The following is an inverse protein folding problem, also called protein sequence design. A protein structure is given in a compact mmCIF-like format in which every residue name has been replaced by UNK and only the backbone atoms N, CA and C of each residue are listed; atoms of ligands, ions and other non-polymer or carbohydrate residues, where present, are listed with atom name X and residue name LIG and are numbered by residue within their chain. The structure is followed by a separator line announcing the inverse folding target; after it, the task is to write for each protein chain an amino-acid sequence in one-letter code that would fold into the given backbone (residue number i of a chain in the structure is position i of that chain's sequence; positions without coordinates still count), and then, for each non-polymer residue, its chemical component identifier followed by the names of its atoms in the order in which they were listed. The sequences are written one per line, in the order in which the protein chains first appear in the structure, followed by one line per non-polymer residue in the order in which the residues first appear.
data_IF_195004359327
#
_entry.id   IF_195004359327
#
_cell.length_a   1.000
_cell.length_b   1.000
_cell.length_c   1.000
_cell.angle_alpha   90.00
_cell.angle_beta   90.00
_cell.angle_gamma   90.00
#
_symmetry.space_group_name_H-M   'P 1'
#
loop_
_entity.id
_entity.type
_entity.pdbx_description
1 polymer ?
#
# COMPACT_ATOMS: atom_id res chain seq x y z
N UNK A 1 -14.64 -11.39 -19.57
CA UNK A 1 -16.05 -10.49 -19.90
C UNK A 1 -15.55 -9.15 -19.93
N UNK A 2 -15.10 -8.59 -21.06
CA UNK A 2 -14.16 -6.98 -21.18
C UNK A 2 -15.01 -5.86 -20.48
N UNK A 3 -14.72 -4.99 -19.88
CA UNK A 3 -15.86 -3.82 -18.90
C UNK A 3 -16.04 -3.06 -20.38
N UNK A 4 -17.42 -3.28 -20.53
CA UNK A 4 -17.96 -2.89 -21.58
C UNK A 4 -18.12 -1.08 -20.93
N UNK A 5 -17.89 -0.39 -21.83
CA UNK A 5 -17.98 0.74 -21.89
C UNK A 5 -19.78 0.87 -22.52
N UNK A 6 -20.29 0.04 -22.03
CA UNK A 6 -21.93 0.37 -22.89
C UNK A 6 -22.43 1.73 -21.82
N UNK A 7 -22.47 2.78 -22.32
CA UNK A 7 -23.37 3.78 -21.57
C UNK A 7 -24.49 3.65 -21.04
N UNK A 8 -24.03 4.04 -19.83
CA UNK A 8 -25.03 3.91 -18.79
C UNK A 8 -26.11 4.71 -18.74
N UNK A 9 -27.93 4.16 -18.61
CA UNK A 9 -28.67 4.73 -19.10
C UNK A 9 -28.64 6.53 -18.38
N UNK A 10 -28.02 6.35 -17.00
CA UNK A 10 -27.91 7.73 -16.32
C UNK A 10 -27.02 8.03 -15.99
N UNK A 11 -26.25 9.17 -17.04
CA UNK A 11 -25.14 9.86 -16.79
C UNK A 11 -24.61 10.55 -15.59
N UNK A 12 -25.36 10.31 -14.20
CA UNK A 12 -25.16 10.61 -13.10
C UNK A 12 -24.51 9.79 -12.24
N UNK A 13 -24.88 8.27 -12.34
CA UNK A 13 -23.67 7.14 -12.23
C UNK A 13 -22.89 7.12 -12.58
N UNK A 14 -22.45 7.55 -14.12
CA UNK A 14 -21.25 7.24 -14.40
C UNK A 14 -20.11 8.75 -14.00
N UNK A 15 -21.02 9.37 -13.57
CA UNK A 15 -20.14 10.59 -12.91
C UNK A 15 -19.59 10.16 -11.59
N UNK A 16 -20.86 9.52 -10.59
CA UNK A 16 -20.95 9.32 -9.73
C UNK A 16 -19.53 7.89 -9.08
N UNK A 17 -19.59 7.31 -10.56
CA UNK A 17 -18.56 6.03 -10.28
C UNK A 17 -16.65 6.83 -10.84
N UNK A 18 -17.05 7.54 -11.63
CA UNK A 18 -15.74 8.48 -11.75
C UNK A 18 -14.90 9.24 -10.73
N UNK A 19 -16.17 9.78 -9.90
CA UNK A 19 -15.95 10.59 -8.57
C UNK A 19 -15.04 9.71 -7.75
N UNK A 20 -15.32 8.48 -7.32
CA UNK A 20 -15.22 7.50 -6.62
C UNK A 20 -13.68 7.12 -6.82
N UNK A 21 -13.84 6.53 -8.10
CA UNK A 21 -12.64 6.02 -8.36
C UNK A 21 -11.39 7.11 -8.66
N UNK A 22 -11.35 8.26 -9.09
CA UNK A 22 -11.14 9.39 -9.11
C UNK A 22 -10.44 9.83 -6.76
N UNK A 23 -11.38 9.60 -6.06
CA UNK A 23 -11.01 10.05 -4.51
C UNK A 23 -10.08 9.04 -4.25
N UNK A 24 -10.21 7.47 -4.83
CA UNK A 24 -9.51 6.49 -4.97
C UNK A 24 -8.11 6.32 -5.21
N UNK A 25 -7.56 6.95 -6.40
CA UNK A 25 -6.37 8.08 -6.84
C UNK A 25 -5.52 8.95 -6.02
N UNK A 26 -6.74 9.83 -5.93
CA UNK A 26 -6.13 11.05 -4.75
C UNK A 26 -5.53 10.42 -3.53
N UNK A 27 -6.52 9.48 -3.02
CA UNK A 27 -5.54 8.83 -1.28
C UNK A 27 -5.01 8.02 -1.82
N UNK A 28 -4.31 7.04 -2.99
CA UNK A 28 -3.02 6.54 -3.10
C UNK A 28 -1.93 7.49 -3.01
N UNK A 29 -2.36 9.36 -3.68
CA UNK A 29 -0.99 9.77 -3.99
C UNK A 29 -1.00 10.44 -2.87
N UNK A 30 -1.84 10.73 -2.00
CA UNK A 30 -1.41 10.80 -0.40
C UNK A 30 -0.43 10.26 0.32
N UNK A 31 -0.92 8.64 0.15
CA UNK A 31 -0.24 7.63 0.86
C UNK A 31 0.94 7.58 0.62
N UNK A 32 1.57 7.95 -1.31
CA UNK A 32 2.45 7.58 -1.13
C UNK A 32 3.54 8.92 -0.70
N UNK A 33 3.17 10.07 -0.86
CA UNK A 33 3.94 11.31 0.09
C UNK A 33 3.64 11.02 1.31
N UNK A 34 3.36 10.39 1.80
CA UNK A 34 3.17 9.78 3.20
C UNK A 34 4.38 8.81 3.65
N UNK A 35 4.85 7.44 2.44
CA UNK A 35 6.05 6.55 3.01
C UNK A 35 6.91 7.77 2.89
N UNK A 36 6.64 8.55 1.49
CA UNK A 36 8.04 9.07 1.44
C UNK A 36 8.72 10.19 2.63
N UNK A 37 7.78 11.01 2.96
CA UNK A 37 7.85 12.15 4.20
C UNK A 37 8.22 11.33 5.65
N UNK A 38 7.53 10.03 5.64
CA UNK A 38 8.45 9.10 6.81
C UNK A 38 9.72 9.00 6.90
N UNK A 39 10.09 8.34 5.35
CA UNK A 39 11.13 7.53 5.04
C UNK A 39 12.19 8.72 5.38
N UNK A 40 12.23 9.88 4.55
CA UNK A 40 12.54 11.28 4.56
C UNK A 40 13.13 12.01 6.05
N UNK A 41 12.21 12.21 7.03
CA UNK A 41 12.05 12.31 8.01
C UNK A 41 13.11 10.96 8.99
N UNK A 42 12.74 9.78 8.70
CA UNK A 42 13.97 8.73 9.46
C UNK A 42 15.57 9.37 9.09
N UNK A 43 15.74 9.18 7.78
CA UNK A 43 17.03 9.54 7.15
C UNK A 43 17.67 10.77 7.34
N UNK A 44 16.94 12.02 7.68
CA UNK A 44 17.02 13.23 7.84
C UNK A 44 16.95 13.20 9.61
N UNK A 45 16.90 12.35 10.44
CA UNK A 45 16.47 12.30 11.69
C UNK A 45 15.93 13.83 12.51
N UNK A 46 14.30 13.99 11.39
CA UNK A 46 13.41 15.07 11.51
C UNK A 46 12.44 14.67 12.06
N UNK A 47 12.64 15.07 13.93
CA UNK A 47 10.97 14.56 14.64
C UNK A 47 10.15 15.35 13.98
N UNK A 48 9.95 16.57 13.78
CA UNK A 48 9.20 17.69 13.25
C UNK A 48 8.60 17.15 12.00
N UNK A 49 9.29 16.36 10.89
CA UNK A 49 8.55 16.35 9.85
C UNK A 49 7.96 14.94 10.24
N UNK A 50 8.63 14.16 11.32
CA UNK A 50 7.53 12.54 11.44
C UNK A 50 6.27 12.50 12.78
N UNK A 51 6.51 13.52 13.29
CA UNK A 51 5.21 14.46 13.69
C UNK A 51 4.59 14.97 13.08
N UNK A 52 4.47 15.53 11.68
CA UNK A 52 3.53 15.47 10.91
C UNK A 52 2.72 14.86 10.07
N UNK A 53 3.93 13.94 9.92
CA UNK A 53 3.67 12.33 8.99
C UNK A 53 2.10 12.19 10.10
N UNK A 54 2.37 11.41 11.16
CA UNK A 54 1.69 11.06 11.92
C UNK A 54 0.38 12.03 12.03
N UNK A 55 0.34 13.85 12.41
CA UNK A 55 -0.79 14.13 12.25
C UNK A 55 -1.61 14.16 10.71
N UNK A 56 -0.79 13.97 9.81
CA UNK A 56 -1.53 14.10 8.40
C UNK A 56 -2.26 12.82 8.47
N UNK A 57 -2.04 11.47 8.87
CA UNK A 57 -2.57 9.93 8.86
C UNK A 57 -4.57 10.62 8.97
N UNK A 58 -4.80 11.25 9.75
CA UNK A 58 -5.90 11.22 9.86
C UNK A 58 -6.75 11.98 8.79
N UNK A 59 -6.22 12.84 7.15
CA UNK A 59 -6.76 13.07 6.05
C UNK A 59 -6.93 11.82 5.86
N UNK A 60 -6.03 10.77 5.62
CA UNK A 60 -6.13 9.60 4.82
C UNK A 60 -7.37 8.66 5.48
N UNK A 61 -7.72 8.72 6.64
CA UNK A 61 -8.78 7.94 7.47
C UNK A 61 -9.74 9.03 6.87
N UNK A 62 -10.09 10.19 7.18
CA UNK A 62 -11.23 10.64 6.50
C UNK A 62 -11.66 10.30 5.07
N UNK A 63 -10.67 10.23 4.09
CA UNK A 63 -11.12 9.87 2.80
C UNK A 63 -11.80 8.88 2.85
N UNK A 64 -10.92 7.65 3.51
CA UNK A 64 -11.62 5.82 3.52
C UNK A 64 -13.02 6.15 3.79
N UNK A 65 -13.54 6.98 4.64
CA UNK A 65 -15.07 7.01 5.33
C UNK A 65 -15.35 7.66 3.67
N UNK A 66 -15.23 8.66 3.99
CA UNK A 66 -15.85 9.30 2.61
C UNK A 66 -16.09 8.20 1.80
N UNK A 67 -15.24 7.63 1.13
CA UNK A 67 -14.94 6.51 -0.26
C UNK A 67 -16.34 5.25 0.18
N UNK A 68 -16.21 4.36 1.33
CA UNK A 68 -16.96 4.06 2.28
C UNK A 68 -18.62 4.42 2.18
N UNK A 69 -18.89 5.43 2.39
CA UNK A 69 -20.63 6.54 2.24
C UNK A 69 -20.78 6.51 0.71
N UNK A 70 -19.93 7.06 -0.40
CA UNK A 70 -20.08 6.93 -1.58
C UNK A 70 -20.55 5.49 -2.18
N UNK A 71 -19.73 4.12 -1.66
CA UNK A 71 -19.53 3.00 -1.88
C UNK A 71 -21.14 2.59 -1.83
N UNK A 72 -21.73 2.51 -0.54
CA UNK A 72 -22.83 2.74 0.31
C UNK A 72 -23.88 2.92 -0.56
N UNK A 73 -23.78 4.56 -0.23
CA UNK A 73 -24.68 5.52 -1.40
C UNK A 73 -24.98 4.69 -2.70
N UNK A 74 -23.51 4.65 -3.39
CA UNK A 74 -24.08 4.02 -4.92
C UNK A 74 -24.77 2.70 -4.66
N UNK A 75 -24.72 1.51 -4.30
CA UNK A 75 -25.24 0.19 -4.18
C UNK A 75 -26.51 1.26 -3.72
N UNK A 76 -27.16 1.55 -2.66
CA UNK A 76 -28.14 1.64 -2.23
C UNK A 76 -29.28 2.32 -2.95
N UNK A 77 -29.00 3.59 -4.03
CA UNK A 77 -29.30 4.49 -5.04
C UNK A 77 -29.40 3.91 -6.06
N UNK A 78 -28.58 3.10 -6.85
CA UNK A 78 -28.25 2.97 -7.92
C UNK A 78 -28.66 1.14 -8.70
N UNK A 79 -28.18 0.51 -7.06
CA UNK A 79 -28.74 -1.24 -7.34
C UNK A 79 -27.81 -1.66 -8.32
N UNK A 80 -26.64 -0.94 -8.35
CA UNK A 80 -25.71 -1.99 -9.55
C UNK A 80 -25.59 -3.44 -9.44
N UNK A 81 -25.56 -3.96 -10.88
CA UNK A 81 -25.25 -5.19 -11.52
C UNK A 81 -23.89 -5.15 -11.73
N UNK A 82 -23.83 -6.86 -12.27
CA UNK A 82 -22.60 -7.17 -12.40
C UNK A 82 -20.78 -6.33 -12.53
N UNK A 83 -20.80 -5.41 -13.63
CA UNK A 83 -19.34 -5.01 -13.33
C UNK A 83 -19.51 -4.23 -12.87
N UNK A 84 -20.24 -3.20 -12.55
CA UNK A 84 -20.70 -1.96 -12.10
C UNK A 84 -20.96 -2.29 -10.29
N UNK A 85 -21.33 -3.61 -9.92
CA UNK A 85 -21.40 -4.03 -8.46
C UNK A 85 -19.55 -4.35 -8.19
N UNK A 86 -19.26 -5.34 -8.83
CA UNK A 86 -17.65 -5.55 -8.97
C UNK A 86 -16.58 -3.69 -9.11
N UNK A 87 -17.14 -3.38 -9.65
CA UNK A 87 -16.09 -2.20 -9.71
C UNK A 87 -15.87 -1.21 -7.94
N UNK A 88 -17.29 -1.21 -7.64
CA UNK A 88 -17.16 -0.86 -6.26
C UNK A 88 -17.25 -0.85 -5.79
N UNK A 89 -16.94 -2.78 -5.09
CA UNK A 89 -16.72 -3.65 -4.33
C UNK A 89 -15.23 -3.74 -4.23
N UNK A 90 -14.39 -3.44 -4.94
CA UNK A 90 -13.05 -3.79 -5.80
C UNK A 90 -12.59 -2.70 -5.68
N UNK A 91 -12.96 -1.16 -5.65
CA UNK A 91 -12.45 0.17 -4.91
C UNK A 91 -12.36 -0.09 -3.36
N UNK A 92 -13.71 -0.13 -3.10
CA UNK A 92 -13.90 -0.45 -1.19
C UNK A 92 -12.77 -1.00 -1.06
N UNK A 93 -12.08 -2.33 -1.51
CA UNK A 93 -11.40 -2.98 -0.51
C UNK A 93 -10.12 -2.37 -0.98
N UNK A 94 -9.86 -1.86 -1.97
CA UNK A 94 -8.63 -1.03 -2.53
C UNK A 94 -8.31 0.29 -1.57
N UNK A 95 -9.62 0.77 -1.36
CA UNK A 95 -9.49 1.76 -0.23
C UNK A 95 -8.72 1.71 1.17
N UNK A 96 -9.57 0.36 1.23
CA UNK A 96 -9.15 -0.42 3.03
C UNK A 96 -7.51 -0.50 2.73
N UNK A 97 -6.90 -1.41 1.58
CA UNK A 97 -5.86 -1.39 1.81
C UNK A 97 -5.14 -0.06 1.32
N UNK A 98 -5.49 1.03 0.90
CA UNK A 98 -4.39 2.32 1.00
C UNK A 98 -4.60 2.92 2.55
N UNK A 99 -5.48 2.37 3.02
CA UNK A 99 -5.62 3.32 4.72
C UNK A 99 -4.38 2.59 5.93
N UNK A 100 -4.13 0.95 5.38
CA UNK A 100 -3.50 -0.07 5.84
C UNK A 100 -2.04 0.61 5.43
N UNK A 101 -1.82 0.94 4.25
CA UNK A 101 -0.82 1.62 3.86
C UNK A 101 -0.50 2.89 4.79
N UNK A 102 -1.09 3.27 4.94
CA UNK A 102 -0.91 4.78 5.59
C UNK A 102 -0.72 4.53 7.08
N UNK A 103 -1.45 3.60 7.54
CA UNK A 103 -0.81 3.28 8.66
C UNK A 103 0.53 3.06 9.07
N UNK A 104 0.95 1.95 8.26
CA UNK A 104 2.32 1.06 8.29
C UNK A 104 3.54 2.62 8.07
N UNK A 105 3.52 3.53 6.71
CA UNK A 105 3.72 4.67 7.21
C UNK A 105 3.67 5.85 8.32
N UNK A 106 2.38 5.88 8.95
CA UNK A 106 2.49 6.84 10.58
C UNK A 106 3.40 5.85 11.26
N UNK A 107 3.44 4.14 11.42
CA UNK A 107 4.00 3.90 12.21
C UNK A 107 5.86 3.43 11.95
N UNK A 108 6.29 3.96 10.53
CA UNK A 108 7.26 4.53 10.48
C UNK A 108 7.80 5.59 10.96
N UNK A 109 6.92 6.51 10.86
CA UNK A 109 7.49 7.86 11.88
C UNK A 109 7.23 8.15 13.18
N UNK A 110 6.25 6.94 13.92
CA UNK A 110 6.31 6.96 15.46
C UNK A 110 7.58 6.26 15.51
N UNK A 111 7.93 5.27 15.09
CA UNK A 111 9.35 4.41 15.04
C UNK A 111 10.57 5.48 14.98
N UNK A 112 10.72 6.53 14.18
CA UNK A 112 11.52 7.41 14.10
C UNK A 112 11.32 8.44 15.51
N UNK A 113 10.30 8.79 15.90
CA UNK A 113 10.31 9.33 16.76
C UNK A 113 10.96 8.79 18.34
N UNK A 114 10.66 7.36 18.16
CA UNK A 114 11.02 7.15 19.27
C UNK A 114 12.45 6.31 19.17
N UNK A 115 13.34 6.12 18.30
CA UNK A 115 14.47 5.91 18.07
C UNK A 115 15.51 7.16 18.32
N UNK A 116 15.32 8.31 17.98
CA UNK A 116 15.82 9.90 17.76
C UNK A 116 15.52 10.60 19.30
N UNK A 117 14.05 10.65 20.05
CA UNK A 117 13.57 11.50 21.04
C UNK A 117 14.03 10.63 22.12
N UNK A 118 14.03 9.12 22.23
CA UNK A 118 15.07 8.41 23.54
C UNK A 118 15.94 8.89 24.08
N UNK A 119 16.17 8.56 25.37
CA UNK A 119 17.95 9.08 26.35
C UNK A 119 18.89 8.13 25.75
N UNK A 120 19.76 8.25 24.82
CA UNK A 120 20.83 7.89 24.15
C UNK A 120 21.48 8.62 23.08
N UNK A 121 22.47 7.55 22.60
CA UNK A 121 23.12 7.53 21.68
C UNK A 121 22.17 7.08 20.29
N UNK A 122 22.18 8.40 19.33
CA UNK A 122 21.36 7.83 17.92
C UNK A 122 21.93 6.04 17.79
N UNK A 123 21.08 5.53 16.52
CA UNK A 123 21.60 4.13 16.41
C UNK A 123 22.65 4.01 15.58
N UNK A 124 23.39 3.32 15.62
CA UNK A 124 24.50 2.77 14.45
C UNK A 124 23.86 2.73 13.04
N UNK A 125 24.53 3.32 12.17
CA UNK A 125 23.93 3.32 10.59
C UNK A 125 24.05 2.18 10.11
N UNK A 126 24.46 1.37 10.64
CA UNK A 126 24.69 -0.13 10.32
C UNK A 126 23.08 -1.01 10.53
N UNK A 127 22.64 -0.56 11.44
CA UNK A 127 20.72 -1.08 12.09
C UNK A 127 20.18 -0.47 10.41
N UNK A 128 20.53 0.79 10.65
CA UNK A 128 19.37 1.48 9.55
C UNK A 128 19.74 0.91 7.75
N UNK A 129 20.82 0.18 7.47
CA UNK A 129 21.13 0.01 6.38
C UNK A 129 20.23 -0.70 5.23
N UNK A 130 19.08 -1.42 5.73
CA UNK A 130 18.51 -2.18 4.72
C UNK A 130 16.79 -0.95 4.49
N UNK A 131 16.87 0.13 5.27
CA UNK A 131 15.44 0.49 5.52
C UNK A 131 15.22 1.24 3.90
N UNK A 132 16.23 2.13 3.71
CA UNK A 132 16.04 2.44 2.22
C UNK A 132 15.95 1.52 0.79
N UNK A 133 16.76 0.88 0.65
CA UNK A 133 16.59 0.04 -0.25
C UNK A 133 14.87 -0.57 -0.04
N UNK A 134 14.26 -1.34 1.05
CA UNK A 134 13.23 -1.66 0.93
C UNK A 134 11.76 -1.07 1.02
N UNK A 135 12.47 0.29 1.52
CA UNK A 135 11.52 1.77 1.38
C UNK A 135 11.07 1.76 -0.41
N UNK A 136 11.79 1.88 -1.17
CA UNK A 136 12.47 1.69 -2.25
C UNK A 136 11.49 0.91 -2.91
N UNK A 137 11.62 -0.21 -2.53
CA UNK A 137 10.74 -1.36 -3.34
C UNK A 137 9.50 -1.52 -2.99
N UNK A 138 8.98 -1.18 -1.84
CA UNK A 138 7.70 -1.25 -1.35
C UNK A 138 7.14 0.42 -2.06
N UNK A 139 7.81 1.35 -2.26
CA UNK A 139 7.22 2.83 -3.03
C UNK A 139 7.14 2.55 -4.60
N UNK A 140 7.88 1.56 -4.86
CA UNK A 140 7.50 1.28 -6.27
C UNK A 140 7.04 0.37 -6.56
N UNK A 141 6.10 -0.86 -5.31
CA UNK A 141 5.78 -1.56 -5.74
C UNK A 141 4.00 -0.61 -5.72
N UNK A 142 4.06 0.17 -4.62
CA UNK A 142 2.69 1.31 -4.57
C UNK A 142 2.47 1.73 -5.91
N UNK A 143 3.24 2.73 -6.13
CA UNK A 143 3.86 3.15 -7.59
C UNK A 143 2.84 2.43 -8.55
N UNK A 144 3.58 1.38 -8.70
CA UNK A 144 3.58 0.46 -9.89
C UNK A 144 1.54 -0.10 -9.95
N UNK A 145 1.08 -0.03 -8.66
CA UNK A 145 -0.28 -0.49 -8.61
C UNK A 145 -1.43 0.66 -8.80
N UNK A 146 -0.86 1.62 -8.21
CA UNK A 146 -1.71 2.69 -8.50
C UNK A 146 -2.09 3.17 -10.06
N UNK A 147 -0.44 3.27 -10.84
CA UNK A 147 -0.12 2.93 -12.55
C UNK A 147 -1.22 2.30 -12.78
N UNK A 148 -0.90 1.35 -12.44
CA UNK A 148 -1.85 -0.13 -13.22
C UNK A 148 -3.44 0.29 -12.68
N UNK A 149 -4.00 0.72 -11.51
CA UNK A 149 -5.08 1.20 -11.76
C UNK A 149 -5.52 1.95 -12.20
N UNK A 150 -5.08 3.52 -12.41
CA UNK A 150 -5.30 3.91 -13.23
C UNK A 150 -5.91 4.28 -14.94
N UNK A 151 -4.67 3.19 -15.14
CA UNK A 151 -5.26 2.47 -16.38
C UNK A 151 -5.86 1.06 -16.88
N UNK A 152 -6.21 0.51 -15.59
CA UNK A 152 -6.44 -0.72 -15.66
C UNK A 152 -5.77 -1.52 -16.48
N UNK A 153 -4.42 -1.19 -15.97
CA UNK A 153 -3.46 -2.37 -16.71
C UNK A 153 -3.64 -3.37 -16.22
N UNK A 154 -3.68 -4.69 -16.25
CA UNK A 154 -3.67 -6.43 -15.63
C UNK A 154 -1.63 -6.44 -15.94
N UNK A 155 -1.28 -6.16 -16.95
CA UNK A 155 -0.15 -6.67 -17.21
C UNK A 155 0.95 -6.32 -16.38
N UNK A 156 0.96 -4.90 -15.83
CA UNK A 156 1.42 -3.81 -14.65
C UNK A 156 1.03 -4.45 -13.49
N UNK A 157 -0.31 -4.87 -13.47
CA UNK A 157 -1.08 -5.13 -11.95
C UNK A 157 -0.29 -6.54 -11.46
N UNK A 158 0.15 -7.26 -12.96
CA UNK A 158 1.15 -9.06 -12.26
C UNK A 158 2.69 -8.33 -12.33
N UNK A 159 3.00 -7.74 -12.95
CA UNK A 159 4.73 -7.08 -12.67
C UNK A 159 4.77 -6.96 -10.79
N UNK A 160 3.54 -6.11 -10.92
CA UNK A 160 3.87 -5.66 -9.00
C UNK A 160 3.06 -6.81 -8.05
N UNK A 161 2.60 -7.55 -8.41
CA UNK A 161 2.40 -9.26 -8.05
C UNK A 161 3.95 -9.98 -7.49
N UNK A 162 4.35 -10.03 -8.16
CA UNK A 162 5.51 -10.75 -8.42
C UNK A 162 6.27 -10.19 -7.79
N UNK A 163 6.46 -8.74 -7.83
CA UNK A 163 7.84 -7.84 -6.96
C UNK A 163 7.57 -7.93 -5.42
N UNK A 164 6.44 -8.87 -5.06
CA UNK A 164 6.08 -9.24 -3.29
C UNK A 164 7.64 -10.15 -3.14
N UNK A 165 7.73 -10.93 -3.58
CA UNK A 165 8.75 -11.87 -3.44
C UNK A 165 9.95 -11.64 -3.05
N UNK A 166 10.57 -10.82 -3.83
CA UNK A 166 11.71 -9.69 -3.64
C UNK A 166 11.69 -9.22 -2.14
N UNK A 167 10.72 -8.23 -2.06
CA UNK A 167 10.82 -7.07 -0.97
C UNK A 167 10.11 -8.17 0.77
N UNK A 168 9.90 -9.77 0.52
CA UNK A 168 9.84 -10.35 1.02
C UNK A 168 11.05 -11.05 1.72
N UNK A 169 12.28 -11.18 0.37
CA UNK A 169 13.72 -11.79 0.99
C UNK A 169 13.99 -10.68 1.47
N UNK A 170 14.24 -9.56 0.88
CA UNK A 170 15.46 -8.03 1.43
C UNK A 170 14.20 -8.34 3.32
N UNK A 171 12.85 -8.32 3.51
CA UNK A 171 12.78 -8.33 4.73
C UNK A 171 13.46 -9.50 5.49
N UNK A 172 13.52 -10.40 5.27
CA UNK A 172 14.20 -11.76 5.58
C UNK A 172 15.35 -11.86 6.32
N UNK A 173 16.18 -11.26 5.08
CA UNK A 173 17.45 -10.89 5.05
C UNK A 173 17.93 -9.66 5.93
N UNK A 174 17.07 -8.47 6.14
CA UNK A 174 17.22 -7.54 7.05
C UNK A 174 16.99 -8.28 8.71
N UNK A 175 16.41 -8.89 8.95
CA UNK A 175 15.73 -9.45 10.02
C UNK A 175 16.68 -10.36 10.52
N UNK A 176 17.14 -11.51 9.62
CA UNK A 176 18.96 -11.80 10.11
C UNK A 176 19.98 -10.90 10.73
N UNK A 177 19.87 -10.05 9.76
CA UNK A 177 21.34 -9.25 10.05
C UNK A 177 21.30 -8.55 11.55
N UNK A 178 19.72 -7.78 11.76
CA UNK A 178 19.23 -7.19 12.98
C UNK A 178 19.60 -8.33 14.09
N UNK A 179 19.19 -9.77 13.99
CA UNK A 179 19.41 -10.38 14.93
C UNK A 179 20.99 -10.42 15.06
N UNK A 180 21.73 -10.67 14.25
CA UNK A 180 23.57 -10.55 14.61
C UNK A 180 23.46 -9.68 15.07
N UNK A 181 23.18 -8.34 14.97
CA UNK A 181 23.37 -7.28 15.55
C UNK A 181 23.12 -7.52 17.13
N UNK A 182 22.27 -7.81 17.28
CA UNK A 182 21.56 -7.73 18.54
C UNK A 182 22.53 -8.90 19.65
N UNK A 183 23.18 -9.84 19.22
CA UNK A 183 23.80 -11.27 19.37
C UNK A 183 25.43 -10.12 19.79
N UNK A 184 25.68 -9.37 18.82
CA UNK A 184 27.12 -9.23 18.71
C UNK A 184 27.15 -8.40 19.99
N UNK A 185 26.47 -6.98 20.34
CA UNK A 185 26.35 -5.85 21.15
C UNK A 185 24.89 -5.82 21.93
N UNK A 186 24.78 -6.23 22.85
CA UNK A 186 23.59 -6.48 23.38
C UNK A 186 22.69 -5.11 23.88
N UNK A 187 23.78 -4.02 23.83
CA UNK A 187 23.10 -2.37 23.82
C UNK A 187 22.60 -2.14 22.63
N UNK A 188 22.49 -2.64 21.99
CA UNK A 188 21.79 -2.06 20.18
C UNK A 188 20.43 -3.20 20.07
N UNK A 189 19.74 -3.59 20.56
CA UNK A 189 18.78 -3.66 21.08
C UNK A 189 17.58 -3.28 21.17
N UNK A 190 17.50 -2.36 21.88
CA UNK A 190 16.30 -1.16 21.81
C UNK A 190 16.13 -0.68 20.56
N UNK A 191 17.45 -0.01 19.82
CA UNK A 191 17.11 0.58 18.50
C UNK A 191 17.07 -0.84 17.27
N UNK A 192 17.37 -1.91 17.93
CA UNK A 192 17.35 -2.77 16.30
C UNK A 192 15.70 -3.46 16.28
N UNK A 193 15.26 -3.34 18.10
CA UNK A 193 13.40 -3.78 17.51
C UNK A 193 12.87 -2.73 16.87
N UNK A 194 13.20 -1.62 17.57
CA UNK A 194 12.33 -0.20 16.71
C UNK A 194 12.67 -0.24 15.02
N UNK A 195 13.76 -0.75 14.27
CA UNK A 195 14.09 -1.25 12.89
C UNK A 195 13.24 -2.07 12.51
N UNK A 196 13.30 -3.11 13.46
CA UNK A 196 12.15 -4.41 12.86
C UNK A 196 11.13 -4.07 12.57
N UNK A 197 10.62 -3.07 13.45
CA UNK A 197 9.16 -2.42 13.55
C UNK A 197 8.84 -1.99 11.81
N UNK A 198 10.34 -0.98 11.69
CA UNK A 198 10.10 -0.40 10.48
C UNK A 198 10.36 -1.22 9.34
N UNK A 199 11.42 -2.20 9.53
CA UNK A 199 11.34 -3.08 8.03
C UNK A 199 10.16 -3.88 8.07
N UNK A 200 9.70 -4.19 8.66
CA UNK A 200 8.16 -4.82 9.04
C UNK A 200 6.56 -4.11 8.34
N UNK A 201 7.08 -3.01 8.86
CA UNK A 201 5.91 -2.12 8.47
C UNK A 201 6.19 -1.79 6.60
N UNK A 202 7.12 -1.71 6.07
CA UNK A 202 7.64 -1.64 4.77
C UNK A 202 7.15 -2.61 4.03
N UNK A 203 7.47 -3.96 4.38
CA UNK A 203 6.92 -5.28 4.02
C UNK A 203 5.40 -5.53 3.78
N UNK A 204 4.84 -4.70 4.82
CA UNK A 204 3.18 -5.13 4.83
C UNK A 204 2.62 -3.60 3.93
N UNK A 205 3.71 -2.64 3.30
CA UNK A 205 3.22 -1.90 2.47
C UNK A 205 2.90 -2.40 1.45
N UNK A 206 4.07 -3.39 0.94
CA UNK A 206 4.47 -4.10 -0.36
C UNK A 206 3.14 -5.87 0.01
N UNK A 207 2.53 -5.68 0.62
CA UNK A 207 1.95 -7.14 1.16
C UNK A 207 0.08 -5.93 0.59
N UNK A 208 0.07 -5.10 1.27
CA UNK A 208 -1.13 -4.48 0.76
C UNK A 208 -1.51 -3.62 -0.61
N UNK A 209 0.04 -3.62 -1.60
CA UNK A 209 0.15 -3.47 -2.93
C UNK A 209 0.01 -4.11 -3.81
N UNK A 210 -0.24 -5.87 -3.44
CA UNK A 210 -0.08 -6.86 -4.14
C UNK A 210 -1.90 -7.12 -4.10
N UNK A 211 -2.22 -6.82 -3.01
CA UNK A 211 -3.79 -6.66 -2.51
C UNK A 211 -4.45 -5.84 -3.56
N UNK A 212 -3.95 -4.80 -3.68
CA UNK A 212 -4.53 -3.58 -4.70
C UNK A 212 -4.73 -4.07 -6.15
N UNK A 213 -3.39 -5.01 -6.09
CA UNK A 213 -2.75 -5.39 -7.63
C UNK A 213 -4.24 -6.67 -7.95
N UNK A 214 -4.26 -8.11 -7.10
CA UNK A 214 -4.79 -8.42 -7.19
C UNK A 214 -6.43 -8.08 -7.44
N UNK A 215 -7.00 -6.69 -6.41
CA UNK A 215 -7.94 -6.62 -7.15
C UNK A 215 -8.27 -5.87 -7.70
N UNK A 216 -7.80 -5.52 -8.83
CA UNK A 216 -7.18 -4.94 -10.04
C UNK A 216 -7.18 -6.16 -10.86
N UNK A 217 -6.83 -7.13 -11.22
CA UNK A 217 -6.97 -8.48 -11.88
C UNK A 217 -8.44 -8.49 -11.60
N UNK A 218 -8.79 -8.92 -10.68
CA UNK A 218 -10.35 -8.72 -10.19
C UNK A 218 -11.35 -8.70 -10.60
N UNK A 219 -10.88 -7.30 -10.71
CA UNK A 219 -11.85 -6.05 -11.32
C UNK A 219 -12.24 -6.16 -12.99
N UNK A 220 -10.79 -6.19 -13.96
CA UNK A 220 -11.05 -6.51 -15.09
C UNK A 220 -10.97 -7.98 -15.97
N UNK A 221 -10.36 -8.79 -15.02
CA UNK A 221 -10.99 -9.90 -15.41
C UNK A 221 -11.87 -10.66 -15.07
N UNK A 222 -12.93 -10.53 -13.51
CA UNK A 222 -13.55 -10.98 -13.05
C UNK A 222 -13.53 -12.58 -12.77
N UNK A 223 -12.32 -12.79 -12.45
CA UNK A 223 -11.64 -13.93 -11.72
C UNK A 223 -10.81 -13.38 -10.53
N UNK A 224 -11.34 -14.18 -9.35
CA UNK A 224 -10.82 -13.65 -8.22
C UNK A 224 -8.88 -14.64 -8.33
N UNK A 225 -7.86 -14.19 -8.06
CA UNK A 225 -6.60 -14.70 -8.05
C UNK A 225 -5.94 -14.59 -6.71
N UNK A 226 -6.76 -14.00 -5.75
CA UNK A 226 -6.12 -14.21 -4.19
C UNK A 226 -5.98 -15.54 -3.79
N UNK A 227 -5.44 -15.79 -3.42
CA UNK A 227 -5.27 -17.01 -2.49
C UNK A 227 -4.49 -17.93 -3.49
N UNK A 228 -4.05 -18.12 -4.84
CA UNK A 228 -3.20 -19.05 -6.02
C UNK A 228 -1.99 -18.82 -5.33
N UNK A 229 -1.50 -19.56 -6.15
CA UNK A 229 -0.17 -19.69 -6.69
C UNK A 229 -0.37 -18.51 -7.85
N UNK A 230 1.68 -17.69 -7.78
CA UNK A 230 1.83 -17.16 -8.95
C UNK A 230 1.70 -17.60 -9.95
N UNK A 231 2.06 -18.59 -10.32
CA UNK A 231 1.90 -19.14 -11.71
C UNK A 231 -0.12 -19.07 -12.39
N UNK A 232 -0.37 -19.71 -11.51
CA UNK A 232 -1.68 -19.58 -11.89
C UNK A 232 -2.17 -17.82 -11.84
N UNK A 233 -1.83 -17.46 -11.20
CA UNK A 233 -2.30 -15.56 -11.43
C UNK A 233 -1.91 -15.15 -12.65
N UNK A 234 -0.63 -15.62 -12.84
CA UNK A 234 -0.11 -15.26 -13.98
C UNK A 234 -0.77 -15.56 -15.62
N UNK A 235 -1.11 -16.57 -15.35
CA UNK A 235 -2.03 -17.68 -16.03
C UNK A 235 -3.60 -17.20 -16.32
N UNK A 236 -4.30 -16.69 -14.95
CA UNK A 236 -5.68 -16.53 -14.97
C UNK A 236 -5.67 -14.80 -16.04
N UNK A 237 -4.53 -14.11 -15.34
CA UNK A 237 -4.76 -12.57 -15.50
C UNK A 237 -4.65 -12.33 -17.11
N UNK A 238 -3.64 -12.66 -17.78
CA UNK A 238 -3.34 -12.83 -18.66
C UNK A 238 -3.67 -13.46 -20.38
N UNK A 239 -4.30 -14.46 -19.64
CA UNK A 239 -4.67 -15.18 -21.03
C UNK A 239 -6.35 -14.71 -21.68
N UNK A 240 -6.10 -14.25 -22.99
CA UNK A 240 -7.20 -13.84 -23.55
C UNK A 240 -8.34 -14.65 -23.67
N UNK A 241 -9.59 -14.34 -23.17
CA UNK A 241 -10.67 -15.12 -23.18
C UNK A 241 -11.36 -15.13 -25.00
#
# INVERSE_FOLDING_TARGET
MAISHDAHTVKQFDVLLANLRNLVLEMGGLVEEQIQHAIQALDDEDLTAAREVVARDQVINGLQVKADEDCVSLIALRQPLGSDLRLIMSLSKIVTDLERIGDEAEKIARMTIKIYEGIGSPPSAKLLRDVTPMAKLAADMLHGCLDALARLDVEKAVEVAQGDDELDQEFQSALRRLITYMMEDPRTIGHAINVIFIVKALERIGDHSKNIAEYLIYLVKGKDVRHVSMDVLVQDALQEE
#
